data_IF_093735493533
#
_entry.id   IF_093735493533
#
_cell.length_a   1.000
_cell.length_b   1.000
_cell.length_c   1.000
_cell.angle_alpha   90.00
_cell.angle_beta   90.00
_cell.angle_gamma   90.00
#
_symmetry.space_group_name_H-M   'P 1'
#
loop_
_entity.id
_entity.type
_entity.pdbx_description
1 polymer ?
#
# COMPACT_ATOMS: atom_id res chain seq x y z
N UNK A 1 -6.08 3.57 13.19
CA UNK A 1 -5.47 4.53 12.74
C UNK A 1 -5.46 4.35 11.28
N UNK A 2 -5.21 3.31 10.67
CA UNK A 2 -5.76 2.68 9.27
C UNK A 2 -7.05 2.58 8.09
N UNK A 3 -8.05 2.66 9.05
CA UNK A 3 -9.10 2.93 8.70
C UNK A 3 -8.88 4.55 7.61
N UNK A 4 -8.98 5.72 7.26
CA UNK A 4 -8.75 6.52 6.48
C UNK A 4 -8.05 6.25 5.27
N UNK A 5 -6.80 5.12 5.55
CA UNK A 5 -6.59 5.09 3.93
C UNK A 5 -6.75 3.47 3.31
N UNK A 6 -7.72 2.72 3.87
CA UNK A 6 -8.81 1.70 3.79
C UNK A 6 -9.93 2.53 2.97
N UNK A 7 -10.81 3.34 3.41
CA UNK A 7 -11.81 3.99 3.11
C UNK A 7 -11.12 4.62 1.37
N UNK A 8 -9.99 5.14 1.38
CA UNK A 8 -9.68 5.58 0.06
C UNK A 8 -9.42 4.42 -0.93
N UNK A 9 -8.75 3.61 -0.42
CA UNK A 9 -8.48 1.95 -1.45
C UNK A 9 -9.13 1.57 -1.62
N UNK A 10 -10.71 1.43 -0.83
CA UNK A 10 -12.21 1.23 -1.05
C UNK A 10 -12.70 1.99 -2.41
N UNK A 11 -12.60 3.16 -2.66
CA UNK A 11 -12.90 4.17 -3.49
C UNK A 11 -11.89 3.50 -4.65
N UNK A 12 -11.12 3.78 -4.77
CA UNK A 12 -10.13 3.74 -5.74
C UNK A 12 -9.87 2.18 -6.33
N UNK A 13 -10.42 1.18 -5.73
CA UNK A 13 -10.15 -0.23 -6.34
C UNK A 13 -11.60 -0.03 -7.12
N UNK A 14 -13.16 0.99 -7.00
CA UNK A 14 -13.90 1.44 -7.66
C UNK A 14 -13.32 1.77 -8.69
N UNK A 15 -12.65 2.98 -8.90
CA UNK A 15 -12.09 3.92 -9.83
C UNK A 15 -11.19 2.89 -11.13
N UNK A 16 -10.17 2.13 -10.57
CA UNK A 16 -8.67 1.90 -11.02
C UNK A 16 -9.06 0.26 -10.96
N UNK A 17 -10.07 -0.17 -12.38
CA UNK A 17 -10.24 -1.93 -11.99
C UNK A 17 -8.86 -2.35 -12.84
N UNK A 18 -8.02 -1.67 -13.37
CA UNK A 18 -6.29 -1.80 -13.90
C UNK A 18 -5.91 -2.81 -12.72
N UNK A 19 -5.44 -1.75 -11.55
CA UNK A 19 -4.89 -2.07 -10.26
C UNK A 19 -5.89 -2.78 -8.99
N UNK A 20 -5.17 -3.98 -8.82
CA UNK A 20 -5.53 -4.94 -7.79
C UNK A 20 -5.30 -4.46 -6.09
N UNK A 21 -6.62 -4.23 -5.25
CA UNK A 21 -6.03 -3.68 -4.07
C UNK A 21 -6.37 -4.98 -3.29
N UNK A 22 -5.42 -4.79 -2.56
CA UNK A 22 -5.24 -5.84 -1.10
C UNK A 22 -4.83 -5.57 0.14
N UNK A 23 -5.63 -5.97 1.39
CA UNK A 23 -5.26 -6.10 2.62
C UNK A 23 -5.07 -7.28 3.56
N UNK A 24 -4.34 -6.61 4.33
CA UNK A 24 -3.83 -7.90 4.87
C UNK A 24 -3.41 -7.41 6.48
N UNK A 25 -4.09 -8.37 7.50
CA UNK A 25 -3.52 -8.33 9.25
C UNK A 25 -2.32 -7.95 9.35
N UNK A 26 -1.57 -6.70 9.70
CA UNK A 26 -0.09 -6.48 9.94
C UNK A 26 0.35 -7.18 11.30
N UNK A 27 -0.31 -7.98 11.98
CA UNK A 27 0.25 -8.71 13.23
C UNK A 27 -0.18 -10.44 12.51
N UNK A 28 -0.39 -10.56 11.56
CA UNK A 28 -0.68 -12.01 11.52
C UNK A 28 0.90 -12.63 10.72
N UNK A 29 1.24 -14.19 10.88
CA UNK A 29 2.79 -15.01 10.83
C UNK A 29 2.87 -14.20 8.95
N UNK A 30 1.91 -14.36 8.57
CA UNK A 30 2.09 -14.16 6.53
C UNK A 30 2.83 -12.65 6.85
N UNK A 31 2.34 -11.70 7.36
CA UNK A 31 2.90 -10.58 6.84
C UNK A 31 3.87 -10.04 7.04
N UNK A 32 5.06 -11.35 7.55
CA UNK A 32 6.28 -11.09 7.78
C UNK A 32 7.26 -10.97 6.80
N UNK A 33 6.83 -11.21 5.62
CA UNK A 33 7.04 -11.03 4.17
C UNK A 33 7.37 -9.34 3.72
N UNK A 34 6.15 -8.57 4.41
CA UNK A 34 5.74 -7.27 3.90
C UNK A 34 6.73 -6.77 5.51
N UNK A 35 6.84 -7.16 6.41
CA UNK A 35 7.15 -6.20 7.65
C UNK A 35 8.79 -5.92 7.70
N UNK A 36 9.59 -7.56 6.86
CA UNK A 36 11.01 -7.74 6.77
C UNK A 36 11.32 -7.29 5.00
N UNK A 37 10.39 -6.25 4.48
CA UNK A 37 10.54 -5.98 2.96
C UNK A 37 11.91 -5.51 3.20
N UNK A 38 12.86 -5.50 2.16
CA UNK A 38 13.68 -4.50 2.15
C UNK A 38 13.20 -2.50 2.33
N UNK A 39 12.27 -2.76 1.67
CA UNK A 39 11.70 -1.10 1.00
C UNK A 39 10.63 -0.59 2.16
N UNK A 40 10.51 -1.71 3.33
CA UNK A 40 9.67 -1.25 4.60
C UNK A 40 11.04 -0.71 5.45
N UNK A 41 12.25 -1.46 5.42
CA UNK A 41 13.47 -1.18 6.30
C UNK A 41 13.48 0.23 6.72
N UNK A 42 12.85 0.82 7.57
CA UNK A 42 13.28 2.06 8.60
C UNK A 42 12.23 2.77 8.59
N UNK A 43 10.42 1.97 8.25
CA UNK A 43 9.18 2.20 8.42
C UNK A 43 9.11 2.19 9.76
N UNK A 44 8.38 3.05 10.92
CA UNK A 44 8.50 3.50 12.54
C UNK A 44 7.10 3.22 12.82
N UNK A 45 5.80 3.49 11.64
CA UNK A 45 4.50 3.47 12.11
C UNK A 45 3.82 2.73 11.00
N UNK A 46 2.52 2.39 11.35
CA UNK A 46 1.53 1.71 10.39
C UNK A 46 0.61 3.12 10.19
N UNK A 47 0.18 3.00 8.34
CA UNK A 47 -0.33 1.97 8.05
C UNK A 47 0.83 1.65 7.04
N UNK A 48 1.08 0.44 6.53
CA UNK A 48 2.62 0.21 5.38
C UNK A 48 1.59 -0.22 4.35
N UNK A 49 1.74 0.54 2.97
CA UNK A 49 1.27 0.97 2.07
C UNK A 49 2.27 0.69 0.56
N UNK A 50 2.12 -1.18 0.08
CA UNK A 50 3.33 -1.75 -0.98
C UNK A 50 2.34 -1.17 -2.24
N UNK A 51 3.46 -0.89 -3.03
CA UNK A 51 3.02 -0.85 -4.13
C UNK A 51 3.78 -1.97 -5.51
N UNK A 52 3.02 -2.85 -6.02
CA UNK A 52 3.81 -4.07 -6.99
C UNK A 52 3.13 -3.84 -8.09
N UNK A 53 4.37 -4.13 -9.27
CA UNK A 53 4.19 -4.40 -10.97
C UNK A 53 5.17 -5.27 -10.85
N UNK A 54 4.44 -6.34 -11.93
CA UNK A 54 4.89 -7.16 -12.55
C UNK A 54 5.82 -8.08 -11.37
N UNK A 55 5.38 -8.45 -10.16
CA UNK A 55 5.62 -9.27 -9.27
C UNK A 55 7.01 -8.63 -8.26
N UNK A 56 6.98 -7.30 -8.45
CA UNK A 56 8.23 -6.45 -7.73
C UNK A 56 7.68 -5.68 -6.80
N UNK A 57 8.33 -5.56 -5.85
CA UNK A 57 7.67 -4.17 -5.38
C UNK A 57 8.80 -2.90 -6.44
N UNK A 58 7.15 -2.58 -6.61
CA UNK A 58 7.53 -0.72 -6.95
C UNK A 58 7.72 0.50 -6.02
N UNK A 59 7.30 0.27 -5.36
CA UNK A 59 7.33 1.78 -3.72
C UNK A 59 6.44 1.08 -2.93
N UNK A 60 6.93 1.65 -1.91
CA UNK A 60 6.10 1.40 -0.37
C UNK A 60 6.38 2.73 0.45
N UNK A 61 5.30 3.00 1.21
CA UNK A 61 4.97 4.46 1.83
C UNK A 61 4.37 3.44 3.36
N UNK A 62 4.60 4.38 4.49
CA UNK A 62 4.44 4.61 5.90
C UNK A 62 3.57 5.50 6.21
N UNK A 63 2.76 5.83 7.19
CA UNK A 63 1.86 6.08 7.67
C UNK A 63 0.75 6.79 7.21
N UNK A 64 -0.13 7.65 7.93
CA UNK A 64 -0.95 7.82 6.67
C UNK A 64 -0.97 8.30 5.55
N UNK A 65 -2.30 8.01 4.26
CA UNK A 65 -1.71 8.81 3.18
C UNK A 65 -3.45 9.60 2.91
N UNK A 66 -3.43 11.00 2.41
CA UNK A 66 -4.39 11.17 1.69
C UNK A 66 -4.54 10.66 0.51
N UNK A 67 -6.14 10.90 -0.05
CA UNK A 67 -6.30 10.55 -1.39
C UNK A 67 -5.20 10.87 -2.63
N UNK A 68 -4.67 12.03 -2.59
CA UNK A 68 -3.52 12.53 -3.84
C UNK A 68 -2.28 12.09 -3.54
N UNK A 69 -1.92 11.72 -3.15
CA UNK A 69 -0.64 10.76 -2.25
C UNK A 69 -0.46 9.21 -2.62
N UNK A 70 -2.03 8.53 -2.63
CA UNK A 70 -2.02 7.27 -2.99
C UNK A 70 -2.12 7.49 -5.03
N UNK A 71 -3.30 7.68 -5.31
CA UNK A 71 -3.44 7.96 -6.77
C UNK A 71 -2.44 8.66 -7.11
N UNK A 72 -1.38 9.66 -6.67
CA UNK A 72 -0.09 9.56 -7.84
C UNK A 72 0.83 8.84 -7.48
N UNK A 73 0.90 7.94 -6.01
CA UNK A 73 1.91 6.60 -6.46
C UNK A 73 1.21 5.65 -7.52
N UNK A 74 -0.04 5.08 -7.38
CA UNK A 74 -0.46 4.41 -8.47
C UNK A 74 -0.34 4.90 -10.18
N UNK A 75 -0.45 6.18 -9.95
CA UNK A 75 -0.32 6.67 -11.38
C UNK A 75 1.47 7.09 -12.30
N UNK A 76 2.06 6.81 -10.91
CA UNK A 76 3.73 7.26 -11.08
C UNK A 76 4.23 5.69 -10.99
N UNK A 77 3.76 4.70 -10.66
CA UNK A 77 4.62 3.28 -10.14
C UNK A 77 3.55 2.26 -10.85
N UNK A 78 2.61 2.35 -11.16
CA UNK A 78 1.79 1.12 -11.05
C UNK A 78 1.09 2.03 -12.94
N UNK A 79 0.99 2.60 -13.55
CA UNK A 79 0.99 3.29 -15.16
C UNK A 79 1.31 2.48 -15.72
#
# INVERSE_FOLDING_TARGET
MCIPVYEIMEELEEERPEVKFYSMAFDSPESGVIRNAPECRGFMGLPFTMYYKSGKVAKATTSIQNMQQITSNLDQFLS
#
